data_IF_593793107855
#
_entry.id   IF_593793107855
#
_cell.length_a   1.000
_cell.length_b   1.000
_cell.length_c   1.000
_cell.angle_alpha   90.00
_cell.angle_beta   90.00
_cell.angle_gamma   90.00
#
_symmetry.space_group_name_H-M   'P 1'
#
loop_
_entity.id
_entity.type
_entity.pdbx_description
1 polymer ?
#
# COMPACT_ATOMS: atom_id res chain seq x y z
N UNK A 1 -27.77 -26.67 17.37
CA UNK A 1 -26.67 -26.58 19.04
C UNK A 1 -26.45 -24.37 18.53
N UNK A 2 -27.14 -24.01 19.42
CA UNK A 2 -26.91 -22.45 19.21
C UNK A 2 -25.62 -22.11 19.17
N UNK A 3 -25.19 -21.03 18.82
CA UNK A 3 -23.85 -20.76 19.41
C UNK A 3 -23.52 -19.61 20.45
N UNK A 4 -22.44 -20.08 20.96
CA UNK A 4 -22.44 -19.32 22.35
C UNK A 4 -22.29 -17.26 21.91
N UNK A 5 -23.40 -16.58 22.91
CA UNK A 5 -23.68 -15.48 22.64
C UNK A 5 -22.04 -14.67 22.36
N UNK A 6 -21.98 -13.56 22.24
CA UNK A 6 -20.72 -12.91 21.95
C UNK A 6 -20.30 -12.90 23.16
N UNK A 7 -18.60 -12.46 23.40
CA UNK A 7 -18.29 -11.71 25.08
C UNK A 7 -18.08 -10.59 24.48
N UNK A 8 -17.81 -10.12 23.09
CA UNK A 8 -17.66 -8.58 23.27
C UNK A 8 -16.97 -8.35 21.69
N UNK A 9 -16.91 -6.86 21.07
CA UNK A 9 -16.25 -6.50 19.98
C UNK A 9 -15.39 -5.83 19.79
N UNK A 10 -14.41 -6.25 18.83
CA UNK A 10 -13.06 -6.04 18.14
C UNK A 10 -13.32 -4.93 16.89
N UNK A 11 -13.09 -3.56 17.25
CA UNK A 11 -12.78 -2.97 16.12
C UNK A 11 -11.51 -2.52 15.45
N UNK A 12 -11.42 -2.90 14.44
CA UNK A 12 -9.65 -2.01 13.83
C UNK A 12 -9.80 -0.98 13.06
N UNK A 13 -9.55 -0.06 13.52
CA UNK A 13 -9.23 1.54 12.47
C UNK A 13 -8.15 1.82 12.04
N UNK A 14 -7.94 1.16 10.72
CA UNK A 14 -6.02 2.26 10.17
C UNK A 14 -6.74 3.82 9.92
N UNK A 15 -5.85 4.57 9.97
CA UNK A 15 -5.69 5.58 9.81
C UNK A 15 -4.28 5.79 8.21
N UNK A 16 -4.41 6.33 7.57
CA UNK A 16 -3.91 6.98 6.58
C UNK A 16 -3.80 8.08 5.79
N UNK A 17 -2.64 8.73 6.08
CA UNK A 17 -2.95 10.21 5.34
C UNK A 17 -1.09 10.50 5.30
N UNK A 18 -0.79 11.43 4.04
CA UNK A 18 0.09 12.05 3.69
C UNK A 18 0.45 12.89 3.49
N UNK A 19 1.10 14.19 3.55
CA UNK A 19 1.16 15.84 3.24
C UNK A 19 1.37 15.63 1.46
N UNK A 20 0.89 16.66 1.06
CA UNK A 20 0.84 16.87 -0.25
C UNK A 20 2.59 16.68 -0.84
N UNK A 21 2.93 15.67 -1.93
CA UNK A 21 4.37 15.30 -1.91
C UNK A 21 4.92 15.43 -3.19
N UNK A 22 3.66 15.14 -4.50
CA UNK A 22 3.83 15.24 -5.83
C UNK A 22 4.20 16.36 -5.88
N UNK A 23 5.27 16.77 -6.83
CA UNK A 23 6.02 18.01 -7.58
C UNK A 23 6.67 18.14 -6.44
N UNK A 24 7.07 18.15 -5.61
CA UNK A 24 8.04 18.35 -4.79
C UNK A 24 9.49 18.36 -4.41
N UNK A 25 9.61 17.52 -5.13
CA UNK A 25 11.20 16.55 -5.43
C UNK A 25 11.22 15.24 -4.84
N UNK A 26 12.22 14.17 -4.82
CA UNK A 26 12.10 13.04 -4.76
C UNK A 26 12.85 12.85 -3.59
N UNK A 27 14.13 13.81 -3.28
CA UNK A 27 14.94 13.12 -2.20
C UNK A 27 15.85 14.23 -1.26
N UNK A 28 15.39 14.80 -0.08
CA UNK A 28 15.29 13.87 0.77
C UNK A 28 13.70 13.46 1.26
N UNK A 29 13.16 14.38 1.34
CA UNK A 29 11.78 14.91 1.63
C UNK A 29 10.92 14.90 0.29
N UNK A 30 10.11 14.18 -0.43
CA UNK A 30 8.80 14.36 -1.23
C UNK A 30 8.54 13.16 -1.70
N UNK A 31 8.47 12.43 -2.95
CA UNK A 31 8.13 11.90 -3.60
C UNK A 31 8.45 10.46 -3.93
N UNK A 32 9.78 10.48 -2.35
CA UNK A 32 10.19 9.06 -2.18
C UNK A 32 8.98 8.40 -1.12
N UNK A 33 8.80 9.22 -0.39
CA UNK A 33 7.71 9.20 1.35
C UNK A 33 6.94 8.10 0.55
N UNK A 34 5.87 8.83 -0.29
CA UNK A 34 4.98 8.84 -0.80
C UNK A 34 4.91 7.36 -1.55
N UNK A 35 6.30 6.26 -2.35
CA UNK A 35 6.20 5.81 -3.00
C UNK A 35 6.55 4.36 -2.00
N UNK A 36 7.60 4.78 -1.29
CA UNK A 36 7.96 4.25 -0.06
C UNK A 36 6.40 3.25 0.99
N UNK A 37 5.54 4.14 1.35
CA UNK A 37 4.45 4.21 1.87
C UNK A 37 3.68 3.62 0.91
N UNK A 38 3.46 3.87 0.03
CA UNK A 38 2.97 2.80 -0.95
C UNK A 38 2.97 1.34 -1.00
N UNK A 39 4.27 1.50 -1.75
CA UNK A 39 4.77 0.20 -1.63
C UNK A 39 5.07 -0.98 -0.37
N UNK A 40 5.64 -0.25 0.73
CA UNK A 40 5.03 -1.34 2.34
C UNK A 40 3.84 -0.99 2.98
N UNK A 41 2.95 -0.13 2.37
CA UNK A 41 1.97 -0.51 3.72
C UNK A 41 1.09 -0.54 2.11
N UNK A 42 0.38 0.46 1.35
CA UNK A 42 -0.76 0.16 0.48
C UNK A 42 -1.16 -0.90 -0.19
N UNK A 43 -0.04 -1.39 -0.79
CA UNK A 43 0.24 -2.12 -1.91
C UNK A 43 -0.11 -3.89 -1.05
N UNK A 44 0.43 -3.91 -0.17
CA UNK A 44 0.32 -5.02 0.26
C UNK A 44 -1.29 -5.59 1.61
N UNK A 45 -1.49 -3.90 2.46
CA UNK A 45 -2.14 -4.25 2.67
C UNK A 45 -3.61 -4.27 1.73
N UNK A 46 -3.92 -3.80 0.72
CA UNK A 46 -4.86 -3.59 0.18
C UNK A 46 -5.48 -5.57 -0.32
N UNK A 47 -3.90 -5.77 -1.14
CA UNK A 47 -3.82 -6.88 -1.76
C UNK A 47 -4.60 -7.93 -0.73
N UNK A 48 -4.10 -7.94 0.78
CA UNK A 48 -4.54 -8.76 1.67
C UNK A 48 -5.80 -8.55 1.75
N UNK A 49 -6.58 -7.48 1.65
CA UNK A 49 -8.16 -7.21 2.28
C UNK A 49 -8.96 -7.94 0.83
N UNK A 50 -8.62 -7.84 -0.53
CA UNK A 50 -8.60 -8.23 -1.70
C UNK A 50 -8.95 -9.73 -1.54
N UNK A 51 -7.63 -10.52 -0.97
CA UNK A 51 -7.61 -12.04 -0.83
C UNK A 51 -8.67 -12.46 -0.13
N UNK A 52 -8.47 -11.73 1.12
CA UNK A 52 -9.95 -12.17 2.11
C UNK A 52 -11.28 -11.58 1.87
N UNK A 53 -11.77 -10.71 1.18
CA UNK A 53 -12.61 -10.55 0.76
C UNK A 53 -13.08 -11.52 -0.46
N UNK A 54 -12.56 -12.21 -1.27
CA UNK A 54 -12.46 -13.52 -1.83
C UNK A 54 -12.60 -14.80 -1.43
N UNK A 55 -12.14 -14.54 -0.37
CA UNK A 55 -12.79 -15.76 0.28
C UNK A 55 -13.55 -15.70 1.32
N UNK A 56 -14.38 -15.15 1.37
CA UNK A 56 -15.71 -14.46 1.42
C UNK A 56 -15.81 -13.68 3.39
N UNK A 57 -14.98 -13.28 3.64
CA UNK A 57 -14.33 -12.19 4.34
C UNK A 57 -14.64 -10.92 4.30
N UNK A 58 -15.93 -10.04 5.24
CA UNK A 58 -16.67 -8.71 5.23
C UNK A 58 -16.18 -8.13 6.98
N UNK A 59 -16.64 -7.03 6.58
CA UNK A 59 -16.77 -5.88 7.95
C UNK A 59 -15.02 -6.35 8.34
N UNK A 60 -14.05 -6.61 8.15
CA UNK A 60 -12.98 -6.40 8.31
C UNK A 60 -12.30 -5.49 9.06
N UNK A 61 -11.78 -4.26 9.01
CA UNK A 61 -11.90 -3.33 9.36
C UNK A 61 -12.39 -1.76 8.98
N UNK A 62 -12.16 -0.99 9.29
CA UNK A 62 -12.36 0.46 9.13
C UNK A 62 -11.13 1.16 8.46
N UNK A 63 -11.11 1.45 7.26
CA UNK A 63 -9.95 2.42 6.92
C UNK A 63 -10.12 4.01 6.96
N UNK A 64 -9.54 4.82 7.33
CA UNK A 64 -8.97 6.22 7.08
C UNK A 64 -8.54 6.42 5.84
N UNK A 65 -8.63 7.50 4.80
CA UNK A 65 -7.87 8.15 4.03
C UNK A 65 -8.30 8.96 3.90
N UNK A 66 -7.25 10.39 3.99
CA UNK A 66 -7.82 11.28 3.22
C UNK A 66 -7.58 11.70 2.17
N UNK A 67 -8.74 12.74 2.00
CA UNK A 67 -8.58 13.61 0.42
C UNK A 67 -7.27 13.89 -0.02
N UNK A 68 -6.72 14.37 0.73
CA UNK A 68 -5.18 14.88 -0.27
C UNK A 68 -4.34 13.34 -0.50
N UNK A 69 -4.16 12.51 0.67
CA UNK A 69 -3.71 10.84 -0.17
C UNK A 69 -4.53 10.37 -1.40
N UNK A 70 -5.90 10.56 -0.84
CA UNK A 70 -6.12 10.04 -2.25
C UNK A 70 -6.04 10.35 -3.82
N UNK A 71 -5.95 11.93 -3.75
CA UNK A 71 -6.21 12.64 -4.65
C UNK A 71 -4.50 12.26 -5.48
N UNK A 72 -3.51 12.03 -4.63
CA UNK A 72 -2.04 11.89 -4.85
C UNK A 72 -2.12 10.35 -5.53
N UNK A 73 -3.04 9.05 -4.90
CA UNK A 73 -2.91 7.76 -5.26
C UNK A 73 -3.56 7.69 -6.57
N UNK A 74 -4.49 8.93 -6.94
CA UNK A 74 -5.09 8.73 -8.15
C UNK A 74 -4.37 9.71 -9.20
N UNK A 75 -3.79 10.95 -8.93
CA UNK A 75 -2.93 11.40 -10.09
C UNK A 75 -1.88 10.84 -10.84
N UNK A 76 -2.38 11.07 -12.16
CA UNK A 76 -1.43 10.49 -13.22
C UNK A 76 -0.22 10.75 -13.32
N UNK A 77 0.56 10.95 -12.83
CA UNK A 77 1.99 11.90 -12.20
C UNK A 77 2.81 11.36 -11.44
N UNK A 78 1.82 10.91 -9.87
CA UNK A 78 2.37 10.31 -9.09
C UNK A 78 2.29 8.41 -9.54
N UNK A 79 1.00 8.20 -9.78
CA UNK A 79 0.86 6.77 -10.74
C UNK A 79 2.19 5.87 -12.06
N UNK A 80 2.78 7.39 -12.85
CA UNK A 80 3.85 7.03 -12.82
C UNK A 80 4.92 6.74 -12.57
N UNK A 81 5.07 8.03 -11.59
CA UNK A 81 6.34 8.15 -10.90
C UNK A 81 6.55 6.69 -9.39
N UNK A 82 5.48 6.07 -9.35
CA UNK A 82 5.48 4.84 -8.64
C UNK A 82 5.69 3.89 -9.68
N UNK A 83 5.03 3.77 -10.55
CA UNK A 83 5.91 2.33 -11.41
C UNK A 83 7.42 2.52 -11.38
N UNK A 84 7.57 3.98 -12.40
CA UNK A 84 9.26 4.28 -12.46
C UNK A 84 10.13 3.60 -10.86
N UNK A 85 9.05 3.93 -10.01
CA UNK A 85 9.83 3.50 -8.72
C UNK A 85 9.98 2.13 -8.00
N UNK A 86 8.93 1.53 -8.11
CA UNK A 86 8.90 -0.01 -8.62
C UNK A 86 9.83 -0.64 -9.17
N UNK A 87 9.90 -0.34 -10.84
CA UNK A 87 11.23 -0.55 -11.89
C UNK A 87 12.14 -0.61 -10.75
N UNK A 88 12.55 0.87 -10.19
CA UNK A 88 13.69 1.32 -9.79
C UNK A 88 14.29 0.22 -8.64
N UNK A 89 13.64 -0.42 -8.09
CA UNK A 89 13.78 -1.08 -6.62
C UNK A 89 13.82 -2.38 -7.05
N UNK A 90 13.05 -2.88 -7.90
CA UNK A 90 13.22 -4.14 -8.64
C UNK A 90 14.76 -4.46 -9.24
N UNK A 91 15.46 -3.26 -9.92
CA UNK A 91 16.49 -3.60 -10.55
C UNK A 91 17.73 -3.88 -9.79
N UNK A 92 17.34 -2.58 -8.39
CA UNK A 92 18.29 -2.87 -6.94
C UNK A 92 18.27 -4.00 -6.88
N UNK A 93 16.84 -4.67 -6.56
CA UNK A 93 17.03 -6.28 -5.42
C UNK A 93 17.63 -6.87 -6.55
N UNK A 94 18.00 -6.65 -7.79
CA UNK A 94 18.34 -8.25 -8.25
C UNK A 94 20.16 -7.91 -8.92
N UNK A 95 20.16 -6.19 -8.72
CA UNK A 95 21.82 -6.25 -8.55
C UNK A 95 22.37 -6.58 -7.05
N UNK A 96 21.75 -6.49 -6.12
CA UNK A 96 21.84 -6.85 -4.48
C UNK A 96 22.18 -8.51 -4.23
N UNK A 97 21.52 -9.10 -5.16
CA UNK A 97 21.55 -10.96 -5.10
C UNK A 97 22.18 -11.28 -5.70
N UNK A 98 23.16 -10.50 -6.85
CA UNK A 98 23.65 -10.89 -7.44
C UNK A 98 25.48 -10.63 -7.23
N UNK A 99 25.52 -9.77 -6.29
CA UNK A 99 26.76 -8.85 -5.29
C UNK A 99 26.88 -10.02 -4.53
N UNK A 100 26.04 -10.68 -3.33
CA UNK A 100 25.85 -11.34 -2.24
C UNK A 100 26.23 -12.61 -2.89
N UNK A 101 25.63 -13.09 -4.04
CA UNK A 101 25.84 -14.57 -4.88
C UNK A 101 27.66 -14.82 -5.31
N UNK A 102 28.19 -14.04 -5.58
CA UNK A 102 29.61 -13.55 -5.75
C UNK A 102 30.54 -13.37 -4.76
N UNK A 103 29.77 -12.58 -3.56
CA UNK A 103 30.59 -12.42 -2.51
C UNK A 103 30.40 -13.69 -1.62
N UNK A 104 29.45 -14.97 -1.79
CA UNK A 104 29.68 -16.14 -1.06
C UNK A 104 28.89 -16.11 0.18
N UNK A 105 28.00 -14.75 0.70
CA UNK A 105 27.15 -14.48 1.51
C UNK A 105 26.09 -14.82 1.66
N UNK A 106 25.76 -16.04 2.22
CA UNK A 106 24.59 -16.19 2.05
C UNK A 106 22.97 -16.01 2.80
N UNK A 107 23.76 -15.25 4.23
CA UNK A 107 22.78 -14.45 4.68
C UNK A 107 21.75 -13.44 4.27
N UNK A 108 23.39 -12.51 3.21
CA UNK A 108 22.79 -11.30 2.21
C UNK A 108 21.79 -11.52 1.46
N UNK A 109 22.32 -13.13 0.77
CA UNK A 109 21.64 -13.85 -0.41
C UNK A 109 20.38 -13.84 0.20
N UNK A 110 19.76 -14.64 1.00
CA UNK A 110 18.65 -14.91 1.40
C UNK A 110 17.86 -13.43 1.56
N UNK A 111 18.28 -12.21 2.26
CA UNK A 111 17.56 -11.25 2.16
C UNK A 111 16.97 -10.14 1.02
N UNK A 112 18.14 -10.78 0.02
CA UNK A 112 18.31 -9.79 -1.19
C UNK A 112 16.97 -10.81 -2.15
N UNK A 113 17.29 -12.31 -2.45
CA UNK A 113 15.97 -12.69 -2.83
C UNK A 113 14.78 -12.40 -2.22
N UNK A 114 14.42 -12.33 -0.79
CA UNK A 114 13.01 -12.00 -0.12
C UNK A 114 13.27 -10.71 -0.85
N UNK A 115 13.78 -9.63 -0.83
CA UNK A 115 13.54 -8.41 -1.68
C UNK A 115 13.25 -8.16 -2.73
N UNK A 116 13.76 -9.14 -3.47
CA UNK A 116 13.15 -9.11 -5.09
C UNK A 116 12.07 -9.74 -5.15
N UNK A 117 11.72 -11.02 -4.80
CA UNK A 117 10.05 -11.32 -4.80
C UNK A 117 9.25 -10.12 -4.32
N UNK A 118 9.33 -9.51 -3.30
CA UNK A 118 8.48 -8.41 -2.68
C UNK A 118 8.55 -7.31 -3.92
N UNK A 119 9.87 -7.07 -4.53
CA UNK A 119 9.66 -5.78 -5.52
C UNK A 119 9.00 -6.72 -6.75
N UNK A 120 8.81 -7.72 -7.28
CA UNK A 120 8.67 -8.28 -8.13
C UNK A 120 7.09 -8.39 -8.13
N UNK A 121 6.50 -8.67 -7.07
CA UNK A 121 5.24 -9.02 -6.67
C UNK A 121 4.43 -7.63 -6.70
N UNK A 122 5.11 -6.21 -5.78
CA UNK A 122 4.65 -5.29 -5.71
C UNK A 122 4.65 -4.59 -7.28
N UNK A 123 5.58 -4.93 -8.33
CA UNK A 123 5.13 -4.64 -9.26
C UNK A 123 4.36 -4.99 -10.54
N UNK A 124 3.79 -6.28 -10.30
CA UNK A 124 2.62 -7.04 -10.87
C UNK A 124 1.63 -7.06 -10.39
N UNK A 125 1.69 -6.14 -9.01
CA UNK A 125 0.70 -6.16 -8.41
C UNK A 125 -0.10 -4.76 -9.08
N UNK A 126 0.96 -3.50 -9.00
CA UNK A 126 0.88 -2.58 -9.87
C UNK A 126 -0.14 -2.36 -10.73
N UNK A 127 1.02 -2.81 -11.50
CA UNK A 127 0.73 -3.15 -12.88
C UNK A 127 -0.69 -3.35 -13.38
N UNK A 128 -1.13 -4.91 -12.56
CA UNK A 128 -2.04 -5.33 -12.72
C UNK A 128 -3.73 -4.35 -12.28
N UNK A 129 -4.03 -3.60 -10.77
CA UNK A 129 -4.67 -3.03 -10.11
C UNK A 129 -4.73 -1.76 -10.08
N UNK A 130 -3.56 -0.91 -10.04
CA UNK A 130 -3.29 0.47 -9.81
C UNK A 130 -3.28 1.47 -11.15
N UNK A 131 -3.65 0.87 -12.55
CA UNK A 131 -3.98 1.73 -13.50
C UNK A 131 -4.29 2.66 -13.56
N UNK A 132 -5.90 2.47 -12.91
CA UNK A 132 -6.71 3.78 -12.56
C UNK A 132 -6.71 4.41 -11.23
N UNK A 133 -5.63 4.18 -10.44
CA UNK A 133 -5.23 4.92 -9.32
C UNK A 133 -6.21 3.77 -7.92
N UNK A 134 -5.84 5.04 -7.34
CA UNK A 134 -5.96 4.15 -5.57
C UNK A 134 -7.43 3.74 -5.17
N UNK A 135 -8.28 5.06 -5.98
CA UNK A 135 -9.98 4.67 -5.78
C UNK A 135 -10.38 3.92 -6.21
N UNK A 136 -9.89 3.78 -7.78
CA UNK A 136 -10.43 2.30 -8.41
C UNK A 136 -10.22 0.52 -7.07
N UNK A 137 -9.09 0.85 -6.90
CA UNK A 137 -8.71 -0.40 -6.10
C UNK A 137 -9.23 -0.52 -5.05
N UNK A 138 -9.93 0.54 -3.95
CA UNK A 138 -10.60 1.05 -2.71
C UNK A 138 -12.22 0.17 -2.98
N UNK A 139 -12.40 0.74 -4.39
CA UNK A 139 -13.72 1.12 -4.27
C UNK A 139 -14.87 -0.44 -4.21
N UNK A 140 -14.14 -1.74 -5.15
CA UNK A 140 -14.42 -2.72 -4.93
C UNK A 140 -14.30 -3.27 -3.37
N UNK A 141 -14.10 -2.95 -2.64
CA UNK A 141 -13.49 -3.58 -1.36
C UNK A 141 -14.92 -2.98 -0.63
N UNK A 142 -15.03 -1.43 -0.88
CA UNK A 142 -15.95 -1.27 -0.12
C UNK A 142 -16.99 -1.35 -0.89
N UNK A 143 -17.81 -1.72 -1.46
CA UNK A 143 -18.43 -2.15 -2.48
C UNK A 143 -19.47 -3.38 -2.17
N UNK A 144 -18.74 -4.10 -2.20
CA UNK A 144 -18.21 -5.41 -1.42
C UNK A 144 -18.32 -5.70 -0.01
N UNK A 145 -18.48 -4.69 0.73
CA UNK A 145 -18.24 -5.00 2.47
C UNK A 145 -17.52 -5.35 2.70
N UNK A 146 -16.17 -5.57 2.23
CA UNK A 146 -15.18 -6.21 3.38
C UNK A 146 -14.72 -5.13 4.39
N UNK A 147 -14.73 -3.70 3.37
CA UNK A 147 -14.33 -2.57 4.86
C UNK A 147 -15.19 -1.72 4.74
N UNK A 148 -14.93 -0.62 5.41
CA UNK A 148 -15.74 0.25 5.98
C UNK A 148 -14.39 1.73 5.26
N UNK A 149 -15.06 2.70 4.28
CA UNK A 149 -14.30 3.54 4.49
C UNK A 149 -14.63 5.22 5.40
N UNK A 150 -13.35 5.54 6.05
CA UNK A 150 -13.85 6.46 6.79
C UNK A 150 -12.97 7.84 6.12
N UNK A 151 -13.86 8.75 5.78
CA UNK A 151 -13.33 10.27 5.51
C UNK A 151 -13.15 11.25 6.62
N UNK A 152 -12.57 12.48 5.82
CA UNK A 152 -12.32 12.98 6.87
C UNK A 152 -11.86 14.59 5.98
N UNK A 153 -11.19 15.31 6.96
CA UNK A 153 -10.71 17.28 6.31
C UNK A 153 -9.64 16.78 5.30
N UNK A 154 -9.89 17.56 4.24
CA UNK A 154 -8.66 17.41 3.34
C UNK A 154 -7.34 17.09 3.30
N UNK A 155 -7.06 18.17 4.62
CA UNK A 155 -5.55 18.37 4.79
C UNK A 155 -5.12 17.48 6.45
N UNK A 156 -5.57 16.69 7.20
CA UNK A 156 -5.72 16.69 8.22
C UNK A 156 -5.44 17.83 9.23
N UNK A 157 -6.36 18.85 9.34
CA UNK A 157 -5.92 19.78 10.25
C UNK A 157 -6.28 19.20 11.59
N UNK A 158 -5.66 19.77 12.78
CA UNK A 158 -5.93 19.59 14.06
C UNK A 158 -7.04 20.51 14.60
N UNK A 159 -8.58 20.08 14.02
CA UNK A 159 -9.58 20.30 14.32
C UNK A 159 -10.20 21.45 15.43
N UNK A 160 -9.63 21.49 16.67
CA UNK A 160 -9.53 21.83 17.54
C UNK A 160 -9.37 23.10 17.67
N UNK A 161 -8.43 23.68 16.76
CA UNK A 161 -8.13 24.97 17.22
C UNK A 161 -8.85 25.77 15.85
#
# INVERSE_FOLDING_TARGET
MSSPAPIGTFCLVLHSHLPWLARHGVWPVGEEWLYQAWADSYLPVLELLRRLGEDGHRDLLTLGVTPVLAAQLDDPYCLRGMHDWLGGWLLRAHGAAGRSARAGDQALGGLAADEHRRASAALLDFESRWRHGGSAVLRPLVDEGVIELLGGPATHPFQPL
#
